data_IF_527903082312
#
_entry.id   IF_527903082312
#
_cell.length_a   1.000
_cell.length_b   1.000
_cell.length_c   1.000
_cell.angle_alpha   90.00
_cell.angle_beta   90.00
_cell.angle_gamma   90.00
#
_symmetry.space_group_name_H-M   'P 1'
#
loop_
_entity.id
_entity.type
_entity.pdbx_description
1 polymer ?
#
# COMPACT_ATOMS: atom_id res chain seq x y z
N UNK A 1 19.08 -5.40 56.42
CA UNK A 1 17.57 -5.68 56.24
C UNK A 1 16.86 -4.74 56.00
N UNK A 2 16.85 -3.37 56.85
CA UNK A 2 16.47 -2.33 57.13
C UNK A 2 15.95 -1.85 55.44
N UNK A 3 16.94 -1.54 54.96
CA UNK A 3 17.16 -0.81 53.46
C UNK A 3 16.74 -1.55 52.65
N UNK A 4 16.00 -3.00 52.67
CA UNK A 4 15.96 -3.64 51.35
C UNK A 4 14.10 -3.70 51.55
N UNK A 5 13.89 -3.83 52.75
CA UNK A 5 12.59 -3.31 52.75
C UNK A 5 11.57 -1.67 52.86
N UNK A 6 12.50 -1.03 52.83
CA UNK A 6 12.10 0.31 52.24
C UNK A 6 12.09 0.41 51.02
N UNK A 7 13.16 -0.19 49.91
CA UNK A 7 12.89 -0.37 48.28
C UNK A 7 11.71 -0.92 47.81
N UNK A 8 11.78 -1.79 48.68
CA UNK A 8 10.07 -2.95 48.15
C UNK A 8 9.06 -1.92 48.29
N UNK A 9 9.22 -1.53 49.41
CA UNK A 9 7.99 -0.17 49.34
C UNK A 9 7.45 0.89 49.11
N UNK A 10 8.78 1.47 48.57
CA UNK A 10 8.60 2.50 47.54
C UNK A 10 8.79 1.43 46.17
N UNK A 11 9.02 0.21 45.99
CA UNK A 11 8.50 0.14 44.41
C UNK A 11 6.82 -0.14 44.11
N UNK A 12 6.00 -0.70 45.24
CA UNK A 12 4.99 -0.98 45.51
C UNK A 12 3.97 0.64 45.59
N UNK A 13 4.61 1.37 46.42
CA UNK A 13 4.08 2.69 46.12
C UNK A 13 3.84 3.52 44.66
N UNK A 14 5.55 3.38 44.00
CA UNK A 14 5.51 4.02 42.41
C UNK A 14 4.73 2.93 41.98
N UNK A 15 4.24 1.45 41.88
CA UNK A 15 3.27 0.64 41.24
C UNK A 15 1.79 1.20 41.51
N UNK A 16 1.30 1.40 42.71
CA UNK A 16 -0.27 1.76 43.29
C UNK A 16 -0.37 3.41 42.47
N UNK A 17 0.84 3.96 42.82
CA UNK A 17 0.64 5.72 41.65
C UNK A 17 0.44 5.37 40.19
N UNK A 18 1.41 5.03 39.77
CA UNK A 18 0.87 4.23 38.17
C UNK A 18 -0.44 3.89 37.58
N UNK A 19 -1.13 3.17 38.34
CA UNK A 19 -1.94 2.45 38.53
C UNK A 19 -3.51 3.22 38.70
N UNK A 20 -3.00 3.88 39.67
CA UNK A 20 -4.05 5.11 40.06
C UNK A 20 -3.86 6.34 38.83
N UNK A 21 -2.95 6.29 38.40
CA UNK A 21 -2.85 7.44 37.33
C UNK A 21 -3.36 7.15 35.62
N UNK A 22 -3.38 5.34 35.60
CA UNK A 22 -4.35 4.82 34.48
C UNK A 22 -5.49 5.15 34.60
N UNK A 23 -6.15 6.14 34.47
CA UNK A 23 -7.69 6.14 33.86
C UNK A 23 -7.73 5.61 32.49
N UNK A 24 -8.99 4.79 32.65
CA UNK A 24 -9.06 4.20 30.91
C UNK A 24 -10.02 5.24 30.31
N UNK A 25 -11.04 6.25 30.91
CA UNK A 25 -11.70 6.95 30.79
C UNK A 25 -11.02 8.06 29.98
N UNK A 26 -10.04 8.64 30.15
CA UNK A 26 -9.30 9.21 29.48
C UNK A 26 -8.33 8.93 28.06
N UNK A 27 -8.13 7.27 28.75
CA UNK A 27 -7.02 7.33 27.61
C UNK A 27 -7.39 7.03 26.06
N UNK A 28 -7.50 8.18 25.45
CA UNK A 28 -8.07 7.62 23.56
C UNK A 28 -7.06 6.87 23.56
N UNK A 29 -7.48 5.67 22.68
CA UNK A 29 -6.80 4.36 22.19
C UNK A 29 -5.69 5.39 21.04
N UNK A 30 -4.66 4.77 20.99
CA UNK A 30 -3.40 5.03 19.75
C UNK A 30 -3.93 5.10 18.69
N UNK A 31 -5.13 3.73 18.35
CA UNK A 31 -5.23 4.01 16.78
C UNK A 31 -6.90 5.10 16.52
N UNK A 32 -7.14 5.49 17.63
CA UNK A 32 -8.39 6.47 16.92
C UNK A 32 -7.24 7.82 16.50
N UNK A 33 -6.10 8.58 16.67
CA UNK A 33 -4.94 9.18 16.40
C UNK A 33 -5.16 8.93 14.99
N UNK A 34 -4.21 7.38 14.48
CA UNK A 34 -4.11 6.74 13.50
C UNK A 34 -4.97 6.81 12.88
N UNK A 35 -6.03 6.51 12.95
CA UNK A 35 -7.63 6.68 11.76
C UNK A 35 -7.79 8.25 11.46
N UNK A 36 -7.72 9.23 12.88
CA UNK A 36 -8.27 10.15 12.37
C UNK A 36 -7.32 11.06 11.27
N UNK A 37 -5.88 10.41 11.69
CA UNK A 37 -4.97 11.06 10.56
C UNK A 37 -4.53 10.17 9.14
N UNK A 38 -4.97 9.04 9.38
CA UNK A 38 -5.30 8.16 7.96
C UNK A 38 -6.65 8.98 6.88
N UNK A 39 -7.89 9.43 8.03
CA UNK A 39 -8.81 9.86 6.88
C UNK A 39 -8.59 11.51 6.81
N UNK A 40 -7.56 12.11 7.19
CA UNK A 40 -7.07 13.23 7.05
C UNK A 40 -6.17 13.14 5.75
N UNK A 41 -5.42 12.57 5.70
CA UNK A 41 -4.45 11.83 4.47
C UNK A 41 -5.52 11.84 3.51
N UNK A 42 -5.80 10.48 3.55
CA UNK A 42 -6.85 10.29 2.32
C UNK A 42 -7.80 11.37 1.52
N UNK A 43 -8.69 11.91 2.36
CA UNK A 43 -9.20 13.41 2.23
C UNK A 43 -8.28 14.37 1.58
N UNK A 44 -6.90 14.95 1.69
CA UNK A 44 -5.99 15.11 0.92
C UNK A 44 -5.41 14.65 -0.14
N UNK A 45 -4.88 13.55 -0.02
CA UNK A 45 -4.89 13.04 -1.04
C UNK A 45 -5.55 12.75 -2.47
N UNK A 46 -6.68 12.62 -2.00
CA UNK A 46 -8.14 12.76 -3.31
C UNK A 46 -8.57 13.86 -3.35
N UNK A 47 -8.55 14.83 -2.97
CA UNK A 47 -9.62 16.06 -2.76
C UNK A 47 -9.50 16.02 -4.33
N UNK A 48 -8.44 16.32 -5.14
CA UNK A 48 -7.65 16.58 -6.64
C UNK A 48 -7.07 15.40 -7.25
N UNK A 49 -7.88 14.43 -6.70
CA UNK A 49 -7.06 13.05 -7.31
C UNK A 49 -7.96 12.50 -8.20
N UNK A 50 -7.59 12.42 -10.21
CA UNK A 50 -8.41 11.75 -10.65
C UNK A 50 -7.84 10.53 -11.08
N UNK A 51 -8.50 9.29 -11.03
CA UNK A 51 -7.84 7.98 -11.37
C UNK A 51 -8.05 7.82 -12.80
N UNK A 52 -8.95 8.85 -13.50
CA UNK A 52 -8.98 8.42 -14.93
C UNK A 52 -7.92 8.99 -16.02
N UNK A 53 -7.02 10.10 -15.27
CA UNK A 53 -6.17 10.51 -15.86
C UNK A 53 -4.24 9.50 -15.44
N UNK A 54 -3.67 9.06 -16.72
CA UNK A 54 -2.39 8.50 -16.44
C UNK A 54 -1.53 9.16 -15.38
N UNK A 55 -0.51 8.55 -14.82
CA UNK A 55 0.08 9.86 -13.95
C UNK A 55 1.44 9.96 -14.31
N UNK A 56 1.85 10.00 -16.28
CA UNK A 56 2.58 9.69 -17.44
C UNK A 56 2.93 11.28 -17.06
N UNK A 57 4.21 12.16 -16.78
CA UNK A 57 4.85 13.43 -16.94
C UNK A 57 4.89 13.17 -18.13
N UNK A 58 4.37 14.03 -19.15
CA UNK A 58 4.52 14.35 -20.75
C UNK A 58 4.83 15.44 -20.79
N UNK A 59 5.99 16.41 -19.96
CA UNK A 59 6.31 17.81 -19.86
C UNK A 59 7.70 17.57 -20.33
N UNK A 60 7.86 16.69 -21.44
CA UNK A 60 9.85 16.20 -21.91
C UNK A 60 10.12 17.72 -22.84
N UNK A 61 11.55 17.42 -23.08
CA UNK A 61 12.17 18.44 -23.77
C UNK A 61 12.38 17.37 -25.19
N UNK A 62 12.15 17.18 -26.19
CA UNK A 62 12.45 16.08 -27.09
C UNK A 62 13.55 16.50 -27.87
N UNK A 63 14.27 17.51 -27.84
CA UNK A 63 15.81 17.85 -28.13
C UNK A 63 16.88 17.92 -27.08
N UNK A 64 16.52 17.50 -26.10
CA UNK A 64 17.65 17.02 -24.74
C UNK A 64 17.89 15.34 -24.72
N UNK A 65 18.48 14.81 -23.95
CA UNK A 65 18.76 13.41 -23.96
C UNK A 65 17.19 12.80 -22.68
N UNK A 66 17.17 11.40 -22.80
CA UNK A 66 16.55 11.27 -21.57
C UNK A 66 17.18 11.39 -20.48
N UNK A 67 16.16 11.85 -19.53
CA UNK A 67 16.67 12.09 -18.00
C UNK A 67 17.59 13.18 -18.11
N UNK A 68 17.70 14.04 -18.82
CA UNK A 68 18.31 15.75 -18.59
C UNK A 68 17.71 16.31 -17.15
N UNK A 69 16.06 16.42 -17.11
CA UNK A 69 16.04 16.95 -16.24
C UNK A 69 15.67 16.79 -15.10
N UNK A 70 16.49 16.78 -13.87
CA UNK A 70 17.17 16.09 -12.52
C UNK A 70 15.54 16.46 -11.85
N UNK A 71 14.84 17.26 -11.68
CA UNK A 71 13.53 17.82 -11.24
C UNK A 71 12.55 16.89 -11.53
N UNK A 72 12.15 16.54 -13.61
CA UNK A 72 11.25 15.18 -13.93
C UNK A 72 11.22 13.92 -13.07
N UNK A 73 10.32 13.63 -12.77
CA UNK A 73 9.83 12.82 -12.42
C UNK A 73 10.44 11.28 -12.98
N UNK A 74 11.06 10.53 -12.60
CA UNK A 74 11.70 9.00 -12.98
C UNK A 74 10.76 8.57 -13.93
N UNK A 75 11.54 8.24 -15.03
CA UNK A 75 10.61 7.27 -15.99
C UNK A 75 10.22 6.43 -15.15
N UNK A 76 8.51 6.04 -15.92
CA UNK A 76 7.30 5.32 -14.80
C UNK A 76 7.80 3.99 -15.14
N UNK A 77 8.18 3.37 -13.88
CA UNK A 77 8.37 1.74 -13.60
C UNK A 77 7.21 0.87 -13.83
N UNK A 78 6.84 0.22 -14.55
CA UNK A 78 5.93 -0.96 -14.54
C UNK A 78 6.42 -2.13 -13.99
N UNK A 79 6.32 -2.82 -12.94
CA UNK A 79 6.83 -4.04 -12.60
C UNK A 79 6.10 -4.82 -11.97
N UNK A 80 5.68 -6.20 -13.13
CA UNK A 80 5.29 -7.71 -12.74
C UNK A 80 6.21 -8.26 -12.07
N UNK A 81 5.60 -8.93 -10.91
CA UNK A 81 5.75 -10.17 -10.52
C UNK A 81 5.26 -11.24 -10.82
N UNK A 82 5.53 -12.52 -11.04
CA UNK A 82 4.82 -13.79 -11.10
C UNK A 82 5.41 -14.39 -9.64
N UNK A 83 4.58 -14.07 -9.28
CA UNK A 83 4.19 -14.75 -7.66
C UNK A 83 4.17 -15.87 -7.90
N UNK A 84 3.19 -17.18 -8.45
CA UNK A 84 2.81 -18.25 -8.55
C UNK A 84 2.77 -18.95 -9.76
N UNK A 85 2.62 -19.89 -10.60
CA UNK A 85 2.13 -20.52 -10.98
C UNK A 85 1.80 -21.98 -11.30
N UNK A 86 0.92 -22.27 -11.12
CA UNK A 86 0.63 -23.67 -11.55
C UNK A 86 -0.29 -24.04 -13.00
N UNK A 87 -0.18 -25.16 -12.96
CA UNK A 87 -0.06 -25.72 -14.47
C UNK A 87 -1.54 -26.66 -14.19
N UNK A 88 -2.58 -26.43 -14.21
CA UNK A 88 -3.99 -27.24 -14.44
C UNK A 88 -3.88 -28.48 -15.22
N UNK A 89 -3.69 -27.67 -16.94
CA UNK A 89 -3.94 -28.75 -17.68
C UNK A 89 -3.38 -28.59 -18.70
N UNK A 90 -2.59 -29.45 -20.04
CA UNK A 90 -1.91 -29.57 -21.07
C UNK A 90 -2.73 -30.25 -22.20
N UNK A 91 -3.50 -30.07 -23.21
CA UNK A 91 -3.71 -30.60 -23.95
C UNK A 91 -3.05 -30.83 -24.99
N UNK A 92 -2.60 -31.43 -25.52
CA UNK A 92 -0.94 -31.93 -26.36
C UNK A 92 -2.14 -31.68 -28.20
N UNK A 93 -2.72 -32.59 -28.36
CA UNK A 93 -3.42 -32.06 -29.80
C UNK A 93 -3.85 -31.21 -30.43
N UNK A 94 -4.14 -30.33 -29.11
CA UNK A 94 -4.99 -29.17 -29.39
C UNK A 94 -3.75 -27.63 -28.81
N UNK A 95 -2.20 -27.84 -29.10
CA UNK A 95 -1.36 -27.44 -28.07
C UNK A 95 -1.65 -26.20 -27.15
N UNK A 96 -2.70 -26.24 -26.74
CA UNK A 96 -3.50 -25.82 -25.37
C UNK A 96 -3.06 -26.47 -23.72
N UNK A 97 -2.46 -24.80 -23.17
CA UNK A 97 -2.05 -25.22 -22.16
C UNK A 97 -3.18 -24.41 -21.05
N UNK A 98 -3.59 -24.97 -19.99
CA UNK A 98 -4.31 -24.27 -19.01
C UNK A 98 -3.28 -23.88 -17.49
N UNK A 99 -3.16 -22.27 -17.22
CA UNK A 99 -2.48 -22.10 -16.01
C UNK A 99 -3.63 -21.49 -15.27
N UNK A 100 -2.87 -21.77 -14.08
CA UNK A 100 -3.89 -20.45 -12.64
C UNK A 100 -2.14 -19.39 -12.25
N UNK A 101 -2.50 -18.41 -12.35
CA UNK A 101 -1.44 -17.54 -11.94
C UNK A 101 -1.46 -16.66 -11.18
N UNK A 102 -0.79 -16.35 -10.20
CA UNK A 102 -0.81 -15.38 -9.09
C UNK A 102 0.49 -13.80 -9.51
N UNK A 103 0.09 -12.58 -9.60
CA UNK A 103 1.05 -11.82 -10.33
C UNK A 103 0.68 -10.65 -9.13
N UNK A 104 1.79 -9.88 -9.01
CA UNK A 104 2.09 -8.94 -8.27
C UNK A 104 2.75 -7.38 -8.80
N UNK A 105 1.57 -6.70 -8.99
CA UNK A 105 1.62 -5.00 -10.01
C UNK A 105 2.30 -4.21 -9.26
N UNK A 106 3.61 -3.73 -9.85
CA UNK A 106 4.23 -2.14 -8.91
C UNK A 106 4.20 -1.14 -9.98
N UNK A 107 3.46 -0.53 -9.78
CA UNK A 107 3.38 1.14 -10.51
C UNK A 107 3.92 2.86 -9.47
N UNK A 108 4.23 3.42 -9.91
CA UNK A 108 4.53 4.53 -9.83
C UNK A 108 3.31 5.87 -9.61
N UNK A 109 2.76 6.68 -9.51
CA UNK A 109 1.91 7.33 -9.13
C UNK A 109 2.39 8.74 -8.44
N UNK A 110 3.33 9.36 -8.94
CA UNK A 110 3.98 10.81 -8.26
C UNK A 110 2.72 11.74 -7.47
N UNK A 111 1.38 11.62 -7.98
CA UNK A 111 0.60 12.45 -7.29
C UNK A 111 0.00 11.84 -6.13
N UNK A 112 0.07 10.69 -5.48
CA UNK A 112 -0.15 10.07 -4.25
C UNK A 112 1.10 9.86 -3.37
N UNK A 113 1.75 11.25 -3.16
CA UNK A 113 2.73 11.25 -2.55
C UNK A 113 2.25 12.19 -1.20
N UNK A 114 2.79 12.38 -0.04
CA UNK A 114 2.42 13.19 0.62
C UNK A 114 3.86 13.10 1.72
N UNK A 115 3.91 14.43 2.90
CA UNK A 115 4.94 14.17 3.88
C UNK A 115 4.48 13.59 5.17
N UNK A 116 5.01 12.78 5.15
CA UNK A 116 4.85 11.71 6.68
C UNK A 116 4.38 12.50 8.10
N UNK A 117 5.24 13.28 8.41
CA UNK A 117 5.10 13.85 9.43
C UNK A 117 3.95 15.03 9.21
N UNK A 118 3.42 15.20 8.88
CA UNK A 118 1.90 15.77 8.38
C UNK A 118 1.02 14.75 9.17
N UNK A 119 1.11 13.52 9.10
CA UNK A 119 -0.10 12.52 9.26
C UNK A 119 0.49 11.13 10.21
N UNK A 120 0.83 11.87 11.43
CA UNK A 120 1.15 11.01 12.34
C UNK A 120 2.08 9.95 11.90
N UNK A 121 3.22 10.52 11.27
CA UNK A 121 3.75 8.75 10.00
C UNK A 121 3.62 7.81 9.70
N UNK A 122 2.40 8.04 9.28
CA UNK A 122 1.27 7.20 8.13
C UNK A 122 2.64 6.78 7.02
N UNK A 123 2.94 5.54 7.07
CA UNK A 123 3.83 5.38 5.81
C UNK A 123 2.51 4.63 4.83
N UNK A 124 1.55 4.23 5.06
CA UNK A 124 0.61 3.72 3.98
C UNK A 124 -0.59 3.13 4.45
N UNK A 125 -1.41 3.44 3.10
CA UNK A 125 -3.00 3.28 3.76
C UNK A 125 -3.62 2.25 2.49
N UNK A 126 -4.80 1.85 3.00
CA UNK A 126 -5.17 0.61 1.87
C UNK A 126 -6.69 1.65 1.32
N UNK A 127 -6.88 1.27 0.32
CA UNK A 127 -7.75 1.91 -0.80
C UNK A 127 -8.50 1.15 -1.46
N UNK A 128 -9.97 1.36 -2.17
CA UNK A 128 -9.93 0.60 -3.35
C UNK A 128 -9.02 0.85 -4.77
N UNK A 129 -9.01 -0.28 -5.55
CA UNK A 129 -8.48 -0.01 -6.77
C UNK A 129 -9.11 1.02 -7.90
N UNK A 130 -11.24 0.83 -7.99
CA UNK A 130 -11.50 2.12 -8.13
C UNK A 130 -11.27 3.66 -7.90
N UNK A 131 -10.39 3.53 -7.28
CA UNK A 131 -9.98 4.78 -6.76
C UNK A 131 -8.65 5.31 -7.08
N UNK A 132 -7.95 4.79 -7.50
CA UNK A 132 -6.25 4.69 -8.32
C UNK A 132 -6.27 4.29 -9.39
N UNK A 133 -5.62 5.02 -10.30
CA UNK A 133 -5.74 5.13 -11.49
C UNK A 133 -4.38 3.72 -11.40
N UNK A 134 -4.80 2.34 -12.47
CA UNK A 134 -3.79 1.66 -12.38
C UNK A 134 -3.65 1.20 -13.92
N UNK A 135 -2.69 0.66 -14.62
CA UNK A 135 -2.14 0.23 -16.01
C UNK A 135 -3.46 -1.08 -15.99
N UNK A 136 -3.56 -0.89 -17.52
CA UNK A 136 -4.67 -2.72 -17.86
C UNK A 136 -3.43 -3.15 -17.97
N UNK A 137 -3.65 -4.26 -17.81
CA UNK A 137 -3.02 -5.60 -18.04
C UNK A 137 -3.41 -6.49 -19.14
N UNK A 138 -3.17 -6.71 -20.20
CA UNK A 138 -3.96 -7.61 -21.32
C UNK A 138 -2.81 -8.87 -21.61
N UNK A 139 -3.64 -10.15 -21.63
CA UNK A 139 -2.61 -10.70 -22.49
C UNK A 139 -2.64 -11.14 -23.91
N UNK A 140 -1.55 -10.96 -24.37
CA UNK A 140 -1.48 -11.40 -26.11
C UNK A 140 -1.46 -12.91 -26.05
N UNK A 141 -1.87 -13.60 -27.25
CA UNK A 141 -1.83 -14.63 -27.42
C UNK A 141 -2.15 -15.66 -26.69
N UNK A 142 -3.36 -15.56 -25.71
CA UNK A 142 -3.89 -16.01 -24.97
C UNK A 142 -5.70 -16.56 -25.31
N UNK A 143 -5.81 -17.59 -25.37
CA UNK A 143 -7.43 -17.78 -25.97
C UNK A 143 -8.45 -17.32 -25.12
N UNK A 144 -7.64 -17.79 -24.09
CA UNK A 144 -8.87 -17.25 -22.86
C UNK A 144 -8.42 -16.43 -21.61
N UNK A 145 -8.15 -15.68 -21.24
CA UNK A 145 -7.94 -15.05 -19.72
C UNK A 145 -9.23 -14.67 -18.80
N UNK A 146 -9.10 -15.52 -17.69
CA UNK A 146 -10.36 -15.14 -16.64
C UNK A 146 -9.81 -14.64 -15.36
N UNK A 147 -10.20 -13.85 -15.10
CA UNK A 147 -9.75 -12.95 -13.63
C UNK A 147 -10.78 -13.02 -12.71
N UNK A 148 -10.42 -13.99 -11.46
CA UNK A 148 -11.48 -14.64 -10.64
C UNK A 148 -11.61 -13.96 -9.56
N UNK A 149 -10.89 -12.53 -9.92
CA UNK A 149 -10.88 -11.62 -8.58
C UNK A 149 -12.36 -10.68 -8.44
N UNK A 150 -13.25 -10.86 -7.59
CA UNK A 150 -14.15 -9.77 -7.99
C UNK A 150 -13.36 -8.52 -7.68
N UNK A 151 -13.67 -7.42 -8.60
CA UNK A 151 -13.58 -6.24 -8.88
C UNK A 151 -13.78 -5.59 -7.76
N UNK A 152 -14.97 -5.31 -7.41
CA UNK A 152 -15.31 -4.88 -6.36
C UNK A 152 -14.53 -4.67 -5.03
N UNK A 153 -13.63 -5.44 -4.66
CA UNK A 153 -13.10 -6.06 -3.27
C UNK A 153 -11.61 -6.34 -3.56
N UNK A 154 -11.28 -4.88 -4.85
CA UNK A 154 -9.69 -5.05 -4.85
C UNK A 154 -9.37 -4.24 -3.78
N UNK A 155 -8.56 -4.00 -3.22
CA UNK A 155 -7.86 -3.71 -2.71
C UNK A 155 -6.41 -2.49 -2.74
N UNK A 156 -6.10 -1.54 -2.74
CA UNK A 156 -4.61 -1.10 -3.29
C UNK A 156 -3.67 -0.73 -1.99
N UNK A 157 -2.23 -1.32 -1.67
CA UNK A 157 -1.70 -0.59 -1.05
C UNK A 157 -1.33 0.95 -1.62
N UNK A 158 -1.44 2.18 -1.05
CA UNK A 158 -0.60 3.11 -1.00
C UNK A 158 0.19 3.74 -0.42
N UNK A 159 1.72 3.81 -0.46
CA UNK A 159 2.73 4.08 0.07
C UNK A 159 3.33 5.10 -0.45
N UNK A 160 4.05 5.52 1.48
CA UNK A 160 4.88 6.35 0.87
C UNK A 160 6.31 6.25 0.80
N UNK A 161 6.60 5.34 -0.30
CA UNK A 161 7.76 5.51 -1.02
C UNK A 161 8.02 6.13 -1.88
N UNK A 162 9.26 6.04 -2.28
CA UNK A 162 9.22 6.23 -4.15
C UNK A 162 9.40 5.51 -4.89
N UNK A 163 8.90 4.54 -4.52
CA UNK A 163 8.36 3.46 -5.24
C UNK A 163 6.87 2.88 -4.36
N UNK A 164 5.96 2.37 -4.89
CA UNK A 164 4.36 1.84 -4.38
C UNK A 164 4.98 0.30 -4.63
N UNK A 165 4.40 -0.12 -3.32
CA UNK A 165 4.28 -1.51 -3.40
C UNK A 165 2.86 -1.93 -3.35
N UNK A 166 2.89 -3.29 -4.12
CA UNK A 166 1.11 -4.07 -3.73
C UNK A 166 1.35 -5.38 -3.79
N UNK A 167 1.06 -5.76 -2.97
CA UNK A 167 0.30 -7.77 -2.84
C UNK A 167 -1.07 -8.12 -3.17
N UNK A 168 -1.16 -8.66 -4.35
CA UNK A 168 -2.61 -9.11 -5.00
C UNK A 168 -2.53 -10.67 -4.01
N UNK A 169 -3.52 -10.56 -2.90
CA UNK A 169 -3.10 -11.81 -2.12
C UNK A 169 -4.74 -12.55 -3.16
N UNK A 170 -4.60 -13.55 -3.77
CA UNK A 170 -5.41 -14.44 -4.33
C UNK A 170 -6.11 -15.45 -3.09
N UNK A 171 -5.75 -15.17 -1.68
CA UNK A 171 -6.06 -16.01 -0.68
C UNK A 171 -7.62 -15.75 0.00
N UNK A 172 -9.01 -15.57 -1.11
CA UNK A 172 -9.98 -15.70 -0.30
C UNK A 172 -10.02 -17.32 -0.08
N UNK A 173 -9.70 -17.73 0.72
CA UNK A 173 -10.49 -19.12 1.38
C UNK A 173 -12.04 -19.31 1.89
#
# INVERSE_FOLDING_TARGET
MLRSLCSVFLLVLVKTICAFLYDTSLYVPKHLDFLLSQSNLTRDIFNDYDATLSPIYTKNDPTKPIGYDPESPKRWNYTILLYSLKLVEVIEPEEKVSVVMEIMEYWYDPRLTWNRSLYDDVDFFYTRQTNVWSPTLSAFGVNDLIDFRDQDFRLVCVENLLEQMWMVNSDAR
#
